data_IF_823650111561
#
_entry.id   IF_823650111561
#
_cell.length_a   1.000
_cell.length_b   1.000
_cell.length_c   1.000
_cell.angle_alpha   90.00
_cell.angle_beta   90.00
_cell.angle_gamma   90.00
#
_symmetry.space_group_name_H-M   'P 1'
#
loop_
_entity.id
_entity.type
_entity.pdbx_description
1 polymer ?
#
# COMPACT_ATOMS: atom_id res chain seq x y z
N UNK A 1 -25.93 23.91 -14.23
CA UNK A 1 -26.42 23.11 -12.60
C UNK A 1 -25.50 22.90 -11.87
N UNK A 2 -25.62 23.14 -10.57
CA UNK A 2 -24.94 22.81 -9.17
C UNK A 2 -24.65 21.84 -8.65
N UNK A 3 -24.02 20.80 -8.83
CA UNK A 3 -23.74 19.30 -7.96
C UNK A 3 -24.06 19.24 -6.22
N UNK A 4 -25.43 18.67 -6.22
CA UNK A 4 -25.63 18.76 -4.54
C UNK A 4 -24.72 17.87 -3.91
N UNK A 5 -24.32 18.46 -2.57
CA UNK A 5 -23.03 17.49 -1.79
C UNK A 5 -23.29 16.27 -1.67
N UNK A 6 -24.62 15.20 -1.37
CA UNK A 6 -24.61 14.02 -1.54
C UNK A 6 -23.97 13.08 -3.26
N UNK A 7 -24.59 14.07 -4.14
CA UNK A 7 -23.79 13.87 -5.45
C UNK A 7 -22.42 13.99 -5.83
N UNK A 8 -21.88 14.98 -4.99
CA UNK A 8 -20.12 15.34 -4.36
C UNK A 8 -19.98 14.04 -4.00
N UNK A 9 -20.30 13.37 -2.60
CA UNK A 9 -20.11 12.53 -1.93
C UNK A 9 -19.76 11.20 -2.60
N UNK A 10 -20.90 10.63 -3.54
CA UNK A 10 -20.96 9.61 -4.23
C UNK A 10 -19.85 9.51 -5.08
N UNK A 11 -19.64 10.83 -6.12
CA UNK A 11 -18.72 10.77 -6.61
C UNK A 11 -17.06 10.33 -6.16
N UNK A 12 -16.85 11.27 -5.13
CA UNK A 12 -15.37 11.00 -4.15
C UNK A 12 -15.48 9.66 -3.70
N UNK A 13 -16.37 8.92 -3.42
CA UNK A 13 -16.24 7.63 -2.97
C UNK A 13 -16.47 7.01 -4.38
N UNK A 14 -16.56 7.14 -5.16
CA UNK A 14 -16.70 5.98 -6.45
C UNK A 14 -14.73 6.48 -7.02
N UNK A 15 -14.48 7.46 -6.83
CA UNK A 15 -13.01 7.85 -7.29
C UNK A 15 -12.33 6.81 -6.49
N UNK A 16 -12.58 7.06 -4.96
CA UNK A 16 -11.41 6.07 -4.33
C UNK A 16 -11.35 4.63 -4.71
N UNK A 17 -12.71 4.10 -4.94
CA UNK A 17 -13.03 2.75 -4.96
C UNK A 17 -11.83 2.16 -6.38
N UNK A 18 -12.19 3.53 -7.17
CA UNK A 18 -11.72 3.30 -8.59
C UNK A 18 -10.29 3.06 -8.70
N UNK A 19 -10.01 4.02 -7.79
CA UNK A 19 -8.29 3.92 -7.22
C UNK A 19 -7.73 3.08 -6.38
N UNK A 20 -8.41 2.12 -5.74
CA UNK A 20 -8.09 1.22 -4.87
C UNK A 20 -7.76 0.27 -5.59
N UNK A 21 -8.93 -0.09 -6.69
CA UNK A 21 -8.98 -1.17 -7.80
C UNK A 21 -7.77 -0.83 -8.53
N UNK A 22 -7.49 0.14 -9.06
CA UNK A 22 -6.04 0.18 -10.05
C UNK A 22 -5.18 -0.11 -9.33
N UNK A 23 -4.73 -0.22 -8.07
CA UNK A 23 -3.68 -0.58 -7.22
C UNK A 23 -3.23 -1.83 -6.98
N UNK A 24 -4.94 -2.66 -7.02
CA UNK A 24 -5.18 -3.55 -6.62
C UNK A 24 -4.82 -4.65 -8.15
N UNK A 25 -5.17 -4.41 -9.05
CA UNK A 25 -4.94 -4.95 -10.22
C UNK A 25 -3.28 -4.58 -10.62
N UNK A 26 -3.15 -3.27 -10.35
CA UNK A 26 -0.98 -3.65 -10.68
C UNK A 26 -0.68 -4.08 -9.53
N UNK A 27 -0.98 -4.63 -8.67
CA UNK A 27 0.10 -5.51 -7.25
C UNK A 27 -0.75 -6.82 -8.30
N UNK A 28 -1.75 -7.16 -8.90
CA UNK A 28 -1.91 -8.37 -8.82
C UNK A 28 -1.00 -8.75 -10.19
N UNK A 29 -0.82 -7.74 -11.08
CA UNK A 29 -0.18 -8.38 -12.51
C UNK A 29 1.49 -7.83 -12.31
N UNK A 30 1.99 -7.81 -11.13
CA UNK A 30 3.22 -7.27 -10.81
C UNK A 30 3.71 -8.15 -9.15
N UNK A 31 3.24 -9.30 -9.05
CA UNK A 31 4.04 -10.48 -7.98
C UNK A 31 2.71 -11.04 -7.03
N UNK A 32 1.53 -9.98 -6.73
CA UNK A 32 0.67 -10.53 -5.97
C UNK A 32 -0.66 -11.35 -6.76
N UNK A 33 -0.63 -12.70 -7.33
CA UNK A 33 -1.86 -13.04 -7.93
C UNK A 33 -3.05 -12.58 -7.88
N UNK A 34 -3.13 -12.82 -6.20
CA UNK A 34 -4.39 -12.40 -5.76
C UNK A 34 -4.63 -11.29 -5.14
N UNK A 35 -3.81 -10.49 -5.08
CA UNK A 35 -4.35 -8.98 -4.65
C UNK A 35 -5.47 -8.53 -5.38
N UNK A 36 -6.40 -8.17 -4.03
CA UNK A 36 -7.73 -7.66 -4.38
C UNK A 36 -7.73 -6.64 -3.27
N UNK A 37 -8.76 -5.33 -3.65
CA UNK A 37 -8.87 -4.38 -3.12
C UNK A 37 -9.89 -5.05 -1.74
N UNK A 38 -9.45 -4.39 -0.48
CA UNK A 38 -10.30 -4.92 0.55
C UNK A 38 -11.62 -4.42 0.56
N UNK A 39 -12.91 -4.84 0.85
CA UNK A 39 -14.03 -4.75 0.90
C UNK A 39 -14.43 -5.21 2.18
N UNK A 40 -14.71 -3.78 3.28
CA UNK A 40 -15.54 -4.09 4.28
C UNK A 40 -17.11 -3.82 4.46
N UNK A 41 -17.86 -4.94 4.45
CA UNK A 41 -18.82 -5.00 3.79
C UNK A 41 -19.90 -5.09 5.02
N UNK A 42 -19.33 -5.00 6.65
CA UNK A 42 -20.09 -5.02 7.32
C UNK A 42 -20.33 -3.77 8.28
N UNK A 43 -21.23 -3.46 8.88
CA UNK A 43 -21.93 -2.42 9.98
C UNK A 43 -20.87 -3.17 11.20
N UNK A 44 -20.13 -1.96 11.58
CA UNK A 44 -19.15 -2.38 13.28
C UNK A 44 -20.47 -2.75 13.94
N UNK A 45 -20.30 -4.45 14.19
CA UNK A 45 -20.67 -5.18 15.08
C UNK A 45 -19.98 -5.09 15.91
N UNK A 46 -20.23 -4.84 17.71
CA UNK A 46 -18.95 -4.97 18.71
C UNK A 46 -18.80 -6.17 18.65
N UNK A 47 -18.78 -6.98 18.15
CA UNK A 47 -17.89 -8.03 18.29
C UNK A 47 -17.12 -9.17 16.89
N UNK A 48 -16.88 -8.05 15.79
CA UNK A 48 -15.59 -7.53 15.12
C UNK A 48 -14.20 -7.24 15.62
N UNK A 49 -13.38 -8.39 15.79
CA UNK A 49 -12.24 -7.97 15.93
C UNK A 49 -11.15 -8.13 15.12
N UNK A 50 -11.74 -8.32 14.10
CA UNK A 50 -10.67 -9.15 12.89
C UNK A 50 -9.73 -7.51 12.51
N UNK A 51 -8.77 -7.25 12.27
CA UNK A 51 -7.79 -6.22 12.37
C UNK A 51 -7.95 -5.76 10.71
N UNK A 52 -8.09 -4.70 10.56
CA UNK A 52 -8.26 -4.01 9.12
C UNK A 52 -7.38 -3.83 8.38
N UNK A 53 -6.94 -5.00 6.98
CA UNK A 53 -5.96 -4.97 6.57
C UNK A 53 -5.21 -3.52 5.84
N UNK A 54 -6.28 -2.76 5.85
CA UNK A 54 -6.78 -1.12 4.97
C UNK A 54 -6.93 -1.72 3.35
N UNK A 55 -6.34 -0.77 2.64
CA UNK A 55 -7.58 -1.04 1.64
C UNK A 55 -6.95 -1.88 0.51
N UNK A 56 -6.20 -2.70 0.47
CA UNK A 56 -5.46 -4.44 -0.29
C UNK A 56 -5.22 -4.84 0.72
N UNK A 57 -5.59 -6.55 -0.06
CA UNK A 57 -5.24 -7.92 0.98
C UNK A 57 -4.65 -8.32 -0.05
N UNK A 58 -4.35 -9.77 0.09
CA UNK A 58 -3.81 -10.85 -0.31
C UNK A 58 -2.28 -10.39 -0.90
N UNK A 59 -1.66 -9.65 -0.13
CA UNK A 59 -0.56 -9.65 0.33
C UNK A 59 0.73 -9.41 1.50
N UNK A 60 0.90 -10.48 1.57
CA UNK A 60 1.47 -11.33 2.66
C UNK A 60 2.44 -9.94 3.21
N UNK A 61 2.57 -9.69 4.71
CA UNK A 61 3.60 -9.29 5.26
C UNK A 61 3.65 -7.44 5.06
N UNK A 62 2.43 -7.15 3.93
CA UNK A 62 2.25 -5.83 3.51
C UNK A 62 0.80 -5.10 3.99
N UNK A 63 0.98 -3.70 4.57
CA UNK A 63 -0.44 -3.42 4.50
C UNK A 63 -1.11 -1.80 3.62
N UNK A 64 -1.40 -1.88 2.92
CA UNK A 64 -1.65 -0.79 1.98
C UNK A 64 -3.02 0.40 2.41
N UNK A 65 -2.14 1.81 2.39
CA UNK A 65 -3.65 2.67 2.23
C UNK A 65 -2.93 3.78 0.76
N UNK A 66 -4.54 3.55 -0.20
CA UNK A 66 -4.61 3.94 -0.98
C UNK A 66 -5.18 5.53 -1.40
N UNK A 67 -4.74 6.63 -1.66
CA UNK A 67 -5.15 7.87 -1.74
C UNK A 67 -5.39 8.16 -2.97
N UNK A 68 -6.65 8.82 -3.18
CA UNK A 68 -6.96 10.26 -4.55
C UNK A 68 -7.42 11.27 -4.35
N UNK A 69 -6.32 12.45 -3.72
CA UNK A 69 -7.07 13.62 -2.75
C UNK A 69 -5.95 14.67 -3.18
N UNK A 70 -6.50 15.63 -3.42
CA UNK A 70 -5.32 16.98 -3.72
C UNK A 70 -5.27 17.46 -2.01
N UNK A 71 -5.05 17.56 -0.96
CA UNK A 71 -5.00 18.02 -0.11
C UNK A 71 -3.52 17.40 0.69
N UNK A 72 -2.53 16.33 0.14
CA UNK A 72 -1.54 15.55 0.13
C UNK A 72 -1.36 16.17 1.96
N UNK A 73 -1.90 15.42 3.08
CA UNK A 73 -2.03 14.95 3.75
C UNK A 73 -1.00 13.96 4.23
N UNK A 74 0.13 13.53 3.77
CA UNK A 74 0.83 12.74 3.96
C UNK A 74 1.26 11.92 5.35
N UNK A 75 1.40 12.83 5.65
CA UNK A 75 2.13 12.79 7.12
C UNK A 75 1.03 11.84 8.18
N UNK A 76 -0.22 12.75 8.09
CA UNK A 76 -1.54 12.44 8.83
C UNK A 76 -1.73 10.56 8.19
N UNK A 77 -1.86 10.63 6.96
CA UNK A 77 -2.45 9.23 6.07
C UNK A 77 -1.37 8.30 6.83
N UNK A 78 0.32 8.52 6.59
CA UNK A 78 1.11 7.68 6.74
C UNK A 78 1.06 7.18 8.02
N UNK A 79 1.31 8.16 9.04
CA UNK A 79 0.49 7.71 10.67
C UNK A 79 -0.54 6.61 10.69
N UNK A 80 -1.20 6.81 10.22
CA UNK A 80 -2.57 5.75 10.37
C UNK A 80 -2.12 4.78 9.73
N UNK A 81 -1.15 4.61 8.58
CA UNK A 81 -0.68 3.47 8.33
C UNK A 81 0.19 2.43 9.17
N UNK A 82 0.80 3.24 9.81
CA UNK A 82 2.31 2.81 10.84
C UNK A 82 1.12 2.29 11.65
N UNK A 83 0.35 2.53 12.56
CA UNK A 83 -0.74 1.70 13.30
C UNK A 83 -1.35 1.00 13.05
N UNK A 84 -1.64 1.08 12.00
CA UNK A 84 -2.21 -0.55 11.33
C UNK A 84 -1.47 -1.76 10.89
N UNK A 85 -0.33 -1.08 10.35
CA UNK A 85 1.10 -2.44 10.65
C UNK A 85 1.10 -2.50 11.26
N UNK A 86 1.58 -1.98 12.39
CA UNK A 86 1.16 -2.46 13.99
C UNK A 86 0.94 -3.52 14.42
N UNK A 87 -0.25 -2.96 14.28
CA UNK A 87 -1.86 -3.78 15.18
C UNK A 87 -2.35 -5.16 14.08
N UNK A 88 -1.59 -5.41 13.23
CA UNK A 88 -1.73 -6.35 12.36
C UNK A 88 -0.47 -6.96 11.93
N UNK A 89 0.43 -6.56 12.88
CA UNK A 89 1.77 -7.08 13.09
C UNK A 89 2.33 -7.57 11.34
N UNK A 90 1.97 -6.77 10.71
CA UNK A 90 2.88 -6.35 9.06
C UNK A 90 4.52 -6.28 9.14
N UNK A 91 5.27 -7.04 8.00
CA UNK A 91 6.73 -6.29 7.99
C UNK A 91 6.65 -4.38 7.89
N UNK A 92 5.51 -4.55 6.85
CA UNK A 92 5.68 -2.64 6.18
C UNK A 92 4.53 -2.28 5.86
N UNK A 93 4.20 -1.09 6.07
CA UNK A 93 2.99 -0.10 5.81
C UNK A 93 3.82 0.44 4.39
N UNK A 94 2.49 0.84 3.58
CA UNK A 94 2.78 1.66 2.74
C UNK A 94 1.61 2.34 2.23
N UNK A 95 1.83 3.58 2.10
CA UNK A 95 0.95 4.46 1.44
C UNK A 95 1.19 5.07 -0.07
N UNK A 96 0.15 4.80 -0.69
CA UNK A 96 0.54 5.35 -2.04
C UNK A 96 -0.94 6.26 -2.39
N UNK A 97 -0.15 7.42 -3.35
CA UNK A 97 -0.67 8.62 -3.59
C UNK A 97 -1.17 8.73 -5.08
N UNK A 98 -2.55 8.61 -5.25
CA UNK A 98 -2.25 8.94 -7.53
C UNK A 98 -2.01 9.66 -7.58
N UNK A 99 -1.02 10.43 -8.57
CA UNK A 99 -0.20 10.78 -9.54
C UNK A 99 -1.30 11.86 -10.25
N UNK A 100 -1.48 13.22 -10.03
CA UNK A 100 -2.19 13.67 -11.33
C UNK A 100 -1.85 13.36 -12.62
N UNK A 101 -2.11 12.90 -13.98
CA UNK A 101 -1.87 13.16 -15.16
C UNK A 101 -1.44 11.74 -15.22
N UNK A 102 -1.29 10.76 -14.77
CA UNK A 102 -1.10 9.29 -14.88
C UNK A 102 -1.68 8.47 -14.71
N UNK A 103 -2.06 7.77 -15.70
CA UNK A 103 -2.76 6.81 -15.80
C UNK A 103 -2.59 5.59 -15.19
N UNK A 104 -1.35 5.30 -15.34
CA UNK A 104 -0.42 3.75 -14.86
C UNK A 104 -0.53 3.70 -13.52
N UNK A 105 -0.66 3.13 -12.39
CA UNK A 105 -0.75 3.29 -11.32
C UNK A 105 1.27 2.72 -10.82
N UNK A 106 2.04 2.39 -11.74
CA UNK A 106 3.34 2.36 -11.43
C UNK A 106 3.95 3.49 -11.26
N UNK A 107 3.13 4.32 -11.82
CA UNK A 107 3.90 5.80 -12.17
C UNK A 107 3.44 7.03 -10.93
N UNK A 108 2.58 6.09 -9.91
CA UNK A 108 1.54 7.03 -8.82
C UNK A 108 2.95 7.10 -7.89
N UNK A 109 2.63 8.00 -6.45
CA UNK A 109 3.81 7.87 -5.39
C UNK A 109 3.64 6.95 -4.66
N UNK A 110 4.48 6.53 -4.12
CA UNK A 110 4.67 5.46 -2.85
C UNK A 110 5.25 6.00 -1.67
N UNK A 111 4.88 6.28 -0.45
CA UNK A 111 5.52 6.44 0.56
C UNK A 111 5.94 5.17 1.54
N UNK A 112 7.11 5.10 1.96
CA UNK A 112 7.41 4.45 3.30
C UNK A 112 8.90 5.20 3.90
N UNK A 113 9.06 4.19 4.90
CA UNK A 113 9.81 5.10 5.70
C UNK A 113 11.58 5.03 5.36
N UNK A 114 12.69 5.70 5.79
CA UNK A 114 13.69 5.70 4.91
C UNK A 114 14.40 4.49 6.44
N UNK A 115 13.74 3.68 7.02
CA UNK A 115 14.48 3.02 7.72
C UNK A 115 13.66 1.56 6.94
N UNK A 116 12.13 1.50 6.65
CA UNK A 116 11.87 0.26 5.63
C UNK A 116 12.84 0.45 4.43
N UNK A 117 13.17 1.57 3.15
CA UNK A 117 14.17 1.53 2.47
C UNK A 117 15.20 1.13 2.70
N UNK A 118 15.87 1.02 3.40
CA UNK A 118 17.07 0.38 3.58
C UNK A 118 16.77 -1.04 4.19
N UNK A 119 15.59 -1.32 4.51
CA UNK A 119 15.43 -3.01 4.81
C UNK A 119 15.33 -3.61 3.78
N UNK A 120 14.44 -2.70 3.16
CA UNK A 120 14.07 -3.56 1.65
C UNK A 120 15.44 -3.89 0.57
N UNK A 121 16.57 -2.72 0.54
CA UNK A 121 18.24 -2.85 -0.01
C UNK A 121 18.72 -3.77 0.96
N UNK A 122 18.80 -4.34 2.18
CA UNK A 122 19.39 -5.07 2.90
C UNK A 122 19.01 -6.37 2.63
N UNK A 123 17.43 -6.45 2.75
CA UNK A 123 17.17 -7.77 2.16
C UNK A 123 17.67 -8.49 0.54
N UNK A 124 17.14 -7.65 0.01
CA UNK A 124 17.81 -7.73 -1.48
C UNK A 124 19.19 -7.94 -1.86
N UNK A 125 20.10 -7.73 -0.66
CA UNK A 125 21.71 -7.96 -1.05
C UNK A 125 22.35 -9.17 -0.03
N UNK A 126 21.17 -9.56 0.79
CA UNK A 126 21.24 -11.03 1.68
C UNK A 126 22.02 -10.34 2.68
N UNK A 127 22.03 -8.82 3.09
CA UNK A 127 22.54 -8.23 4.13
C UNK A 127 21.83 -8.66 5.05
N UNK A 128 22.26 -7.78 6.35
CA UNK A 128 21.38 -7.70 7.86
C UNK A 128 20.97 -6.40 7.71
N UNK A 129 19.87 -5.69 7.83
CA UNK A 129 19.28 -4.62 7.93
C UNK A 129 19.73 -3.60 9.68
N UNK A 130 20.52 -2.64 9.22
CA UNK A 130 20.88 -1.96 10.62
C UNK A 130 19.52 -1.55 11.30
N UNK A 131 19.45 -1.34 12.33
CA UNK A 131 18.44 -1.17 12.84
C UNK A 131 19.01 0.49 12.79
N UNK A 132 18.36 1.20 12.67
CA UNK A 132 18.31 3.03 12.61
C UNK A 132 17.36 3.21 13.93
N UNK A 133 17.67 3.83 14.92
CA UNK A 133 16.93 4.29 16.16
C UNK A 133 16.75 6.03 15.78
N UNK A 134 17.36 6.66 15.30
CA UNK A 134 17.19 8.13 14.94
C UNK A 134 15.75 8.85 14.04
N UNK A 135 15.84 9.88 14.31
CA UNK A 135 14.30 10.42 13.47
C UNK A 135 14.83 10.51 11.95
N UNK A 136 15.87 10.26 11.66
CA UNK A 136 16.24 10.25 10.03
C UNK A 136 15.52 9.25 9.80
N UNK A 137 15.79 8.11 10.62
CA UNK A 137 14.70 6.66 9.72
C UNK A 137 13.51 6.53 9.53
N UNK A 138 12.56 7.19 10.69
CA UNK A 138 11.00 7.83 10.36
C UNK A 138 10.60 8.80 9.64
N UNK A 139 11.75 9.17 8.56
CA UNK A 139 11.45 10.27 7.46
C UNK A 139 10.70 9.61 6.52
N UNK A 140 9.93 10.33 5.78
CA UNK A 140 9.28 9.21 4.50
C UNK A 140 10.47 9.85 3.51
N UNK A 141 10.15 8.45 2.41
CA UNK A 141 10.74 8.68 1.53
C UNK A 141 9.52 8.58 0.49
N UNK A 142 9.19 9.35 -0.67
CA UNK A 142 8.70 8.99 -2.09
C UNK A 142 9.47 8.36 -3.14
N UNK A 143 8.68 7.48 -3.91
CA UNK A 143 9.11 6.93 -4.97
C UNK A 143 7.88 6.73 -5.81
N UNK A 144 8.76 6.02 -7.06
CA UNK A 144 7.07 5.39 -8.01
C UNK A 144 6.90 4.21 -7.38
N UNK A 145 5.85 3.80 -7.20
CA UNK A 145 4.83 2.69 -6.96
C UNK A 145 5.50 1.65 -7.63
N UNK A 146 6.06 1.63 -8.73
CA UNK A 146 6.37 0.70 -9.72
C UNK A 146 8.51 0.47 -9.16
N UNK A 147 8.89 1.18 -9.33
CA UNK A 147 10.01 1.29 -8.38
C UNK A 147 9.93 0.66 -6.81
N UNK A 148 9.24 0.99 -6.19
CA UNK A 148 8.74 0.25 -4.75
C UNK A 148 8.54 -1.40 -4.84
N UNK A 149 7.20 -1.89 -5.98
CA UNK A 149 7.25 -2.75 -6.33
C UNK A 149 8.62 -4.12 -6.47
N UNK A 150 9.54 -3.21 -6.99
CA UNK A 150 10.77 -3.48 -8.04
C UNK A 150 11.31 -4.31 -6.44
N UNK A 151 11.34 -3.05 -5.41
CA UNK A 151 12.51 -2.93 -4.21
C UNK A 151 11.73 -4.14 -3.61
N UNK A 152 10.25 -4.44 -3.30
CA UNK A 152 9.50 -5.34 -2.44
C UNK A 152 9.90 -6.39 -3.03
N UNK A 153 9.97 -7.21 -4.28
CA UNK A 153 10.65 -8.50 -4.88
C UNK A 153 11.26 -8.97 -4.92
N UNK A 154 12.33 -7.80 -4.56
CA UNK A 154 13.76 -8.25 -4.71
C UNK A 154 13.98 -8.51 -3.38
N UNK A 155 13.29 -8.01 -2.49
CA UNK A 155 13.50 -8.41 -0.77
C UNK A 155 12.54 -9.59 -0.54
N UNK A 156 12.15 -10.08 -1.33
CA UNK A 156 11.31 -11.70 -1.27
C UNK A 156 9.91 -11.75 -0.92
N UNK A 157 9.40 -10.49 -1.09
CA UNK A 157 7.85 -9.90 -0.95
C UNK A 157 7.07 -10.48 -2.21
N UNK A 158 6.00 -11.14 -2.52
CA UNK A 158 5.49 -11.90 -3.31
C UNK A 158 5.87 -12.82 -3.79
N UNK A 159 5.15 -13.42 -4.94
CA UNK A 159 5.37 -14.73 -5.77
C UNK A 159 6.73 -14.99 -6.16
N UNK A 160 7.41 -16.00 -5.72
CA UNK A 160 8.57 -15.82 -6.39
C UNK A 160 8.68 -16.42 -7.97
N UNK A 161 9.68 -16.37 -9.20
CA UNK A 161 9.28 -16.90 -10.25
C UNK A 161 9.38 -18.61 -9.95
N UNK A 162 9.98 -18.82 -8.82
CA UNK A 162 9.32 -20.48 -8.28
C UNK A 162 8.43 -21.09 -7.90
N UNK A 163 7.78 -20.21 -7.74
CA UNK A 163 6.33 -20.82 -7.85
C UNK A 163 4.88 -20.43 -8.78
N UNK A 164 5.33 -19.83 -9.69
CA UNK A 164 4.46 -19.60 -10.72
C UNK A 164 4.66 -21.44 -11.89
N UNK A 165 5.66 -21.98 -11.78
CA UNK A 165 5.79 -23.50 -12.58
C UNK A 165 5.08 -24.24 -11.61
N UNK A 166 5.08 -24.02 -10.61
CA UNK A 166 4.38 -25.76 -9.61
C UNK A 166 3.03 -25.99 -10.58
N UNK A 167 3.09 -27.25 -11.23
CA UNK A 167 1.70 -27.57 -11.26
C UNK A 167 0.53 -28.10 -10.47
N UNK A 168 -0.61 -27.46 -10.67
CA UNK A 168 -1.40 -27.12 -9.84
C UNK A 168 -2.38 -28.56 -9.41
#
# INVERSE_FOLDING_TARGET
MTTTAAARGRSNRRKGIETERRVARYLNEHGWPKADRYVNNGYRTATRTAADPLDIRETPGLVWSVKYDASHRIAAWFAEVEDKAAAVGADLGVLVERRPGYANPGRWWAYITVADLHGLFAAAHGGTAQLYTSDAARALVCLELGALVLLLRAAGYGTTPAQENSPR
#
